data_IF_083740004645
#
_entry.id   IF_083740004645
#
_cell.length_a   1.000
_cell.length_b   1.000
_cell.length_c   1.000
_cell.angle_alpha   90.00
_cell.angle_beta   90.00
_cell.angle_gamma   90.00
#
_symmetry.space_group_name_H-M   'P 1'
#
loop_
_entity.id
_entity.type
_entity.pdbx_description
1 polymer ?
#
# COMPACT_ATOMS: atom_id res chain seq x y z
N UNK A 1 2.02 -11.99 -7.03
CA UNK A 1 2.34 -11.07 -5.77
C UNK A 1 2.01 -11.73 -4.71
N UNK A 2 0.53 -11.82 -4.00
CA UNK A 2 -0.48 -12.55 -3.52
C UNK A 2 0.35 -13.48 -2.48
N UNK A 3 0.76 -15.03 -3.32
CA UNK A 3 1.09 -15.86 -3.19
C UNK A 3 2.25 -16.21 -3.06
N UNK A 4 3.38 -15.18 -3.12
CA UNK A 4 4.85 -15.91 -3.62
C UNK A 4 5.51 -14.18 -3.06
N UNK A 5 5.21 -13.51 -3.17
CA UNK A 5 5.67 -12.15 -2.59
C UNK A 5 5.32 -11.44 -1.28
N UNK A 6 4.26 -11.78 -1.28
CA UNK A 6 3.75 -11.26 0.45
C UNK A 6 4.47 -12.33 1.27
N UNK A 7 4.83 -12.28 2.24
CA UNK A 7 5.20 -13.61 3.31
C UNK A 7 4.32 -14.41 4.22
N UNK A 8 4.22 -15.16 4.11
CA UNK A 8 2.93 -16.45 5.16
C UNK A 8 2.30 -15.71 6.10
N UNK A 9 3.56 -15.13 7.23
CA UNK A 9 3.12 -14.67 8.54
C UNK A 9 2.39 -13.46 8.09
N UNK A 10 2.01 -12.63 7.28
CA UNK A 10 1.32 -11.46 7.10
C UNK A 10 -0.07 -11.84 6.87
N UNK A 11 0.12 -12.88 5.83
CA UNK A 11 -1.17 -13.70 4.81
C UNK A 11 -1.38 -14.57 4.65
N UNK A 12 -2.18 -15.45 5.30
CA UNK A 12 -2.42 -16.79 5.18
C UNK A 12 -3.17 -17.46 3.63
N UNK A 13 -2.20 -18.07 3.55
CA UNK A 13 -2.70 -18.78 2.03
C UNK A 13 -3.58 -19.67 1.96
N UNK A 14 -4.65 -20.08 2.87
CA UNK A 14 -6.05 -20.78 2.99
C UNK A 14 -6.95 -18.86 2.46
N UNK A 15 -6.86 -18.13 2.85
CA UNK A 15 -7.55 -16.51 2.73
C UNK A 15 -7.51 -16.36 1.11
N UNK A 16 -6.57 -16.63 0.11
CA UNK A 16 -5.89 -16.54 -0.73
C UNK A 16 -6.60 -17.48 -1.08
N UNK A 17 -6.70 -18.67 -1.13
CA UNK A 17 -7.29 -19.80 -1.85
C UNK A 17 -9.28 -19.49 -1.01
N UNK A 18 -9.14 -19.10 -0.73
CA UNK A 18 -10.67 -19.22 -0.59
C UNK A 18 -11.76 -18.08 -1.61
N UNK A 19 -10.22 -16.63 -2.12
CA UNK A 19 -11.18 -15.79 -2.58
C UNK A 19 -10.25 -15.69 -3.91
N UNK A 20 -9.89 -17.06 -4.49
CA UNK A 20 -9.56 -17.75 -5.73
C UNK A 20 -10.78 -18.22 -6.13
N UNK A 21 -11.16 -19.16 -5.08
CA UNK A 21 -12.51 -20.14 -5.61
C UNK A 21 -14.02 -19.35 -5.39
N UNK A 22 -13.83 -17.81 -5.25
CA UNK A 22 -14.86 -17.48 -5.31
C UNK A 22 -15.09 -16.57 -6.86
N UNK A 23 -13.98 -16.64 -7.04
CA UNK A 23 -13.46 -16.23 -8.67
C UNK A 23 -14.12 -17.33 -9.83
N UNK A 24 -13.81 -18.25 -9.45
CA UNK A 24 -13.86 -19.93 -9.70
C UNK A 24 -15.13 -19.98 -10.21
N UNK A 25 -15.74 -19.48 -9.49
CA UNK A 25 -17.29 -19.71 -9.03
C UNK A 25 -18.34 -19.03 -9.80
N UNK A 26 -17.68 -18.06 -10.43
CA UNK A 26 -18.35 -17.38 -11.41
C UNK A 26 -17.65 -17.53 -13.16
N UNK A 27 -17.73 -18.90 -12.96
CA UNK A 27 -16.95 -18.98 -14.15
C UNK A 27 -15.26 -19.53 -15.17
N UNK A 28 -14.77 -18.39 -14.09
CA UNK A 28 -13.58 -18.23 -14.86
C UNK A 28 -12.78 -19.29 -14.70
N UNK A 29 -12.12 -19.72 -15.78
CA UNK A 29 -11.25 -20.54 -16.15
C UNK A 29 -9.50 -19.79 -15.53
N UNK A 30 -9.38 -21.00 -14.72
CA UNK A 30 -7.39 -21.06 -14.18
C UNK A 30 -6.65 -21.89 -14.58
N UNK A 31 -5.77 -21.65 -15.67
CA UNK A 31 -4.61 -22.19 -16.10
C UNK A 31 -3.23 -22.34 -15.20
N UNK A 32 -2.83 -23.17 -14.83
CA UNK A 32 -1.71 -22.83 -13.82
C UNK A 32 -0.56 -23.57 -14.67
N UNK A 33 0.98 -23.17 -14.42
CA UNK A 33 1.64 -23.96 -14.79
C UNK A 33 1.79 -23.42 -16.34
N UNK A 34 1.33 -22.43 -17.10
CA UNK A 34 1.91 -21.66 -18.41
C UNK A 34 2.41 -20.95 -18.35
N UNK A 35 3.54 -20.65 -19.38
CA UNK A 35 4.56 -19.74 -19.30
C UNK A 35 3.89 -18.65 -20.94
N UNK A 36 3.58 -17.82 -20.71
CA UNK A 36 3.25 -16.97 -22.09
C UNK A 36 4.72 -16.46 -22.79
N UNK A 37 4.86 -16.90 -23.90
CA UNK A 37 5.96 -16.53 -24.60
C UNK A 37 6.77 -17.84 -24.59
N UNK A 38 6.37 -18.86 -24.08
CA UNK A 38 7.26 -20.27 -23.99
C UNK A 38 6.44 -21.51 -24.13
N UNK A 39 5.32 -21.58 -23.53
CA UNK A 39 3.96 -22.60 -23.98
C UNK A 39 3.30 -22.10 -24.78
N UNK A 40 3.13 -21.00 -24.61
CA UNK A 40 2.12 -20.25 -26.01
C UNK A 40 2.29 -19.18 -26.63
N UNK A 41 2.37 -18.69 -27.48
CA UNK A 41 2.38 -17.16 -27.80
C UNK A 41 1.38 -16.31 -27.33
N UNK A 42 2.02 -15.32 -27.48
CA UNK A 42 1.18 -13.84 -26.96
C UNK A 42 -0.05 -13.26 -28.46
N UNK A 43 0.60 -13.83 -29.55
CA UNK A 43 -0.51 -13.94 -31.04
C UNK A 43 -0.65 -15.08 -30.96
N UNK A 44 -1.12 -16.29 -30.49
CA UNK A 44 -2.40 -17.42 -30.35
C UNK A 44 -3.31 -16.39 -29.53
N UNK A 45 -2.87 -16.27 -27.99
CA UNK A 45 -4.13 -15.64 -27.22
C UNK A 45 -4.58 -14.75 -27.79
N UNK A 46 -4.02 -14.09 -28.52
CA UNK A 46 -4.70 -12.52 -29.23
C UNK A 46 -5.60 -12.66 -30.64
N UNK A 47 -5.54 -13.93 -30.86
CA UNK A 47 -6.33 -14.71 -32.17
C UNK A 47 -7.44 -15.83 -31.62
N UNK A 48 -7.27 -16.09 -30.68
CA UNK A 48 -8.38 -17.05 -29.65
C UNK A 48 -9.00 -15.89 -29.08
N UNK A 49 -9.14 -14.69 -28.65
CA UNK A 49 -9.56 -14.16 -27.96
C UNK A 49 -9.99 -12.78 -28.11
N UNK A 50 -11.07 -12.23 -28.17
CA UNK A 50 -11.83 -10.94 -28.70
C UNK A 50 -10.86 -9.73 -28.14
N UNK A 51 -10.78 -9.88 -26.57
CA UNK A 51 -9.71 -9.05 -25.83
C UNK A 51 -8.95 -9.84 -24.77
N UNK A 52 -7.67 -9.01 -24.65
CA UNK A 52 -6.72 -9.17 -23.45
C UNK A 52 -6.17 -8.60 -22.70
N UNK A 53 -6.29 -9.07 -21.67
CA UNK A 53 -5.90 -7.97 -20.15
C UNK A 53 -4.56 -8.37 -19.69
N UNK A 54 -3.65 -8.08 -19.74
CA UNK A 54 -2.29 -7.88 -19.18
C UNK A 54 -1.89 -7.45 -17.65
N UNK A 55 -2.05 -8.35 -16.93
CA UNK A 55 -2.18 -7.92 -15.51
C UNK A 55 -0.71 -9.37 -14.90
N UNK A 56 0.81 -8.76 -15.36
CA UNK A 56 1.62 -9.56 -14.77
C UNK A 56 2.50 -8.88 -13.96
N UNK A 57 2.10 -7.74 -13.55
CA UNK A 57 2.76 -6.98 -12.30
C UNK A 57 4.23 -6.67 -12.91
N UNK A 58 4.93 -6.70 -11.63
CA UNK A 58 6.53 -6.35 -11.57
C UNK A 58 7.21 -7.56 -10.65
N UNK A 59 7.14 -8.54 -11.18
CA UNK A 59 8.07 -9.39 -10.14
C UNK A 59 9.53 -9.49 -10.85
N UNK A 60 10.16 -8.93 -11.37
CA UNK A 60 11.88 -9.07 -11.11
C UNK A 60 12.31 -7.80 -10.22
N UNK A 61 13.62 -8.28 -9.74
CA UNK A 61 14.08 -7.10 -8.39
C UNK A 61 14.78 -6.57 -9.89
N UNK A 62 14.84 -5.03 -9.33
CA UNK A 62 16.04 -4.13 -9.99
C UNK A 62 17.04 -4.34 -9.57
N UNK A 63 17.94 -4.56 -10.85
CA UNK A 63 19.74 -4.15 -10.31
C UNK A 63 19.88 -3.13 -10.05
N UNK A 64 21.17 -2.78 -9.14
CA UNK A 64 21.68 -1.28 -9.35
C UNK A 64 23.30 -0.88 -10.05
N UNK A 65 23.43 -2.28 -10.37
CA UNK A 65 24.64 -2.03 -11.85
C UNK A 65 26.24 -2.08 -10.59
N UNK A 66 26.28 -1.88 -9.10
CA UNK A 66 27.13 -2.47 -8.62
C UNK A 66 28.59 -2.92 -9.24
N UNK A 67 29.39 -1.97 -8.95
CA UNK A 67 30.89 -3.31 -8.93
C UNK A 67 30.07 -4.31 -8.17
N UNK A 68 30.76 -5.75 -8.46
CA UNK A 68 30.42 -6.93 -7.54
C UNK A 68 28.99 -7.96 -7.19
N UNK A 69 27.81 -7.04 -8.14
CA UNK A 69 26.84 -7.58 -8.12
C UNK A 69 26.49 -8.51 -8.51
N UNK A 70 26.85 -9.05 -9.36
CA UNK A 70 26.89 -10.52 -10.41
C UNK A 70 27.79 -11.24 -9.20
N UNK A 71 26.91 -12.25 -9.39
CA UNK A 71 28.08 -13.50 -8.51
C UNK A 71 26.69 -14.39 -7.52
N UNK A 72 27.60 -14.95 -6.74
CA UNK A 72 27.04 -15.84 -6.00
C UNK A 72 26.17 -14.99 -4.66
N UNK A 73 25.52 -15.72 -4.29
CA UNK A 73 25.16 -14.71 -2.68
C UNK A 73 24.53 -13.65 -3.05
N UNK A 74 23.94 -12.94 -4.15
CA UNK A 74 23.68 -11.49 -4.31
C UNK A 74 22.27 -11.72 -5.25
N UNK A 75 20.88 -11.60 -4.49
CA UNK A 75 20.17 -12.15 -4.67
C UNK A 75 19.25 -10.90 -4.81
N UNK A 76 17.71 -10.89 -5.89
CA UNK A 76 17.12 -10.16 -5.73
C UNK A 76 16.22 -9.96 -4.26
N UNK A 77 15.53 -8.60 -4.00
CA UNK A 77 14.30 -9.41 -3.00
C UNK A 77 13.29 -10.10 -3.04
N UNK A 78 12.69 -9.40 -3.89
CA UNK A 78 11.42 -10.02 -4.54
C UNK A 78 11.41 -11.81 -4.89
N UNK A 79 12.68 -12.09 -5.45
CA UNK A 79 12.77 -13.72 -6.21
C UNK A 79 13.31 -14.02 -4.74
N UNK A 80 14.18 -14.01 -3.79
CA UNK A 80 13.89 -14.24 -2.37
C UNK A 80 12.64 -15.13 -1.46
N UNK A 81 11.78 -12.99 -1.48
CA UNK A 81 10.48 -13.92 -0.88
C UNK A 81 9.60 -14.75 -1.92
N UNK A 82 9.60 -14.93 -3.25
CA UNK A 82 9.46 -15.94 -4.01
C UNK A 82 9.95 -17.42 -3.78
N UNK A 83 11.13 -17.37 -3.29
CA UNK A 83 11.73 -18.93 -3.57
C UNK A 83 11.47 -19.35 -2.07
N UNK A 84 11.30 -18.31 -1.02
CA UNK A 84 10.89 -18.96 0.14
C UNK A 84 9.35 -19.52 0.12
N UNK A 85 8.45 -18.73 -0.90
CA UNK A 85 7.06 -19.08 -0.81
C UNK A 85 6.90 -20.07 -1.65
N UNK A 86 7.69 -20.88 -2.57
CA UNK A 86 7.67 -22.01 -2.62
C UNK A 86 8.79 -23.04 -2.38
N UNK A 87 9.07 -22.49 -1.49
CA UNK A 87 9.86 -23.94 -0.88
C UNK A 87 11.52 -24.32 -1.37
N UNK A 88 11.89 -23.42 -2.35
CA UNK A 88 12.93 -23.07 -2.88
C UNK A 88 14.13 -22.92 -1.99
N UNK A 89 15.33 -23.52 -1.33
CA UNK A 89 16.45 -23.41 -0.70
C UNK A 89 17.19 -21.83 -1.43
N UNK A 90 17.43 -21.34 -1.33
CA UNK A 90 18.36 -20.09 -1.87
C UNK A 90 19.87 -20.54 -0.16
N UNK A 91 20.96 -20.17 -0.79
CA UNK A 91 22.21 -20.13 -0.23
C UNK A 91 22.35 -19.02 0.62
N UNK A 92 21.82 -18.68 1.47
CA UNK A 92 21.61 -17.47 2.33
C UNK A 92 22.86 -18.07 3.59
N UNK A 93 23.64 -17.10 3.69
CA UNK A 93 24.79 -16.80 4.85
C UNK A 93 23.65 -16.24 6.15
N UNK A 94 25.19 -15.94 7.08
CA UNK A 94 24.23 -15.73 8.08
C UNK A 94 23.94 -14.05 8.59
N UNK A 95 25.25 -13.45 7.96
CA UNK A 95 25.67 -11.94 8.13
C UNK A 95 25.22 -11.26 6.73
N UNK A 96 23.99 -10.65 6.86
CA UNK A 96 23.34 -10.33 6.00
C UNK A 96 22.88 -8.73 5.27
N UNK A 97 23.11 -8.54 4.57
CA UNK A 97 22.63 -6.73 4.81
C UNK A 97 21.70 -6.92 2.99
N UNK A 98 20.47 -5.89 3.49
CA UNK A 98 19.29 -5.98 3.03
C UNK A 98 19.35 -4.63 2.40
N UNK A 99 19.67 -3.98 0.91
CA UNK A 99 19.45 -2.41 0.54
C UNK A 99 18.16 -2.32 0.11
N UNK A 100 17.67 -0.96 1.17
CA UNK A 100 16.32 -0.83 0.39
C UNK A 100 15.58 -0.11 1.46
N UNK A 101 14.77 0.87 1.31
CA UNK A 101 13.77 1.40 2.59
C UNK A 101 12.53 1.67 2.60
N UNK A 102 11.70 -0.03 1.91
CA UNK A 102 10.36 0.48 1.70
C UNK A 102 9.76 -1.18 2.47
N UNK A 103 8.40 -1.12 2.29
CA UNK A 103 8.09 -2.41 2.96
C UNK A 103 8.73 -3.84 2.39
N UNK A 104 9.05 -3.68 0.90
CA UNK A 104 9.29 -5.06 0.56
C UNK A 104 10.93 -4.96 1.48
N UNK A 105 12.06 -4.29 1.86
CA UNK A 105 12.95 -4.51 2.15
C UNK A 105 12.75 -5.34 3.88
N UNK A 106 11.67 -4.94 3.85
CA UNK A 106 11.27 -4.90 5.73
C UNK A 106 10.29 -6.71 5.37
N UNK A 107 9.77 -6.87 4.37
CA UNK A 107 9.44 -8.00 4.40
C UNK A 107 10.63 -9.33 4.16
N UNK A 108 11.76 -8.68 3.68
CA UNK A 108 13.04 -9.17 3.06
C UNK A 108 13.73 -9.67 4.33
N UNK A 109 14.15 -8.82 4.83
CA UNK A 109 14.77 -8.48 6.02
C UNK A 109 13.59 -9.53 6.96
N UNK A 110 13.02 -9.69 7.42
CA UNK A 110 11.76 -10.20 8.69
C UNK A 110 12.08 -11.66 7.89
N UNK A 111 11.98 -12.11 6.82
CA UNK A 111 11.71 -13.23 6.37
C UNK A 111 12.93 -14.21 6.65
N UNK A 112 14.39 -13.61 6.06
CA UNK A 112 15.75 -13.95 6.66
C UNK A 112 16.40 -13.89 8.14
N UNK A 113 15.68 -13.22 9.01
CA UNK A 113 16.04 -13.15 10.34
C UNK A 113 15.44 -13.84 11.05
N UNK A 114 14.49 -14.36 10.92
CA UNK A 114 13.24 -15.55 11.19
C UNK A 114 13.85 -16.81 10.83
N UNK A 115 14.27 -17.38 9.15
CA UNK A 115 14.83 -18.48 9.04
C UNK A 115 16.03 -18.60 9.58
N UNK A 116 17.06 -17.99 8.86
CA UNK A 116 18.53 -17.75 10.23
C UNK A 116 18.34 -17.66 11.41
N UNK A 117 16.79 -17.46 12.29
CA UNK A 117 16.86 -17.47 14.05
C UNK A 117 16.23 -18.96 13.96
N UNK A 118 15.02 -19.94 12.92
CA UNK A 118 14.85 -20.95 12.93
C UNK A 118 15.72 -21.91 12.70
N UNK A 119 16.57 -21.78 11.72
CA UNK A 119 17.67 -22.50 11.37
C UNK A 119 18.60 -22.91 12.63
N UNK A 120 19.02 -21.96 13.23
CA UNK A 120 19.91 -21.34 14.59
C UNK A 120 19.04 -22.19 15.48
N UNK A 121 18.04 -21.96 15.87
CA UNK A 121 17.23 -22.65 17.24
C UNK A 121 17.64 -24.79 16.65
N UNK A 122 17.22 -24.98 15.36
CA UNK A 122 17.09 -26.45 15.04
C UNK A 122 18.62 -26.98 15.09
N UNK A 123 19.69 -26.25 14.88
CA UNK A 123 21.20 -26.23 15.17
C UNK A 123 21.76 -25.98 15.83
N UNK A 124 21.05 -24.99 17.12
CA UNK A 124 21.47 -24.55 18.39
C UNK A 124 22.16 -25.71 19.70
N UNK A 125 21.97 -26.96 18.96
CA UNK A 125 22.94 -27.72 19.87
C UNK A 125 24.44 -27.91 19.00
N UNK A 126 24.78 -27.29 18.55
CA UNK A 126 26.28 -27.34 17.58
C UNK A 126 27.09 -26.41 17.34
N UNK A 127 26.60 -24.93 17.30
CA UNK A 127 27.25 -23.85 17.44
C UNK A 127 27.18 -22.40 17.40
N UNK A 128 28.02 -21.77 18.40
CA UNK A 128 27.65 -20.53 18.74
C UNK A 128 27.45 -19.39 17.30
N UNK A 129 26.80 -18.24 17.21
CA UNK A 129 26.94 -17.44 16.03
C UNK A 129 25.72 -17.28 16.05
N UNK A 130 24.87 -15.99 16.32
CA UNK A 130 23.61 -15.25 16.07
C UNK A 130 24.12 -14.57 14.75
N UNK A 131 23.13 -14.61 13.67
CA UNK A 131 22.95 -14.13 12.80
C UNK A 131 22.70 -12.82 12.32
N UNK A 132 23.74 -11.93 11.88
CA UNK A 132 23.30 -10.26 11.70
C UNK A 132 22.22 -10.27 10.78
N UNK A 133 20.81 -9.17 10.45
CA UNK A 133 20.62 -8.71 9.15
C UNK A 133 20.64 -7.39 9.29
N UNK A 134 21.09 -6.90 8.11
CA UNK A 134 21.41 -5.36 8.52
C UNK A 134 20.60 -5.01 6.90
N UNK A 135 19.34 -3.51 7.81
CA UNK A 135 19.04 -2.80 6.59
C UNK A 135 19.23 -1.90 6.49
N UNK A 136 19.97 -1.05 4.95
CA UNK A 136 20.48 0.44 4.44
C UNK A 136 19.46 0.96 3.40
N UNK A 137 19.35 2.16 4.27
CA UNK A 137 18.67 2.67 3.13
C UNK A 137 19.06 3.62 2.74
N UNK A 138 18.91 4.49 1.68
CA UNK A 138 18.90 6.01 1.18
C UNK A 138 18.66 7.28 2.67
N UNK A 139 17.16 7.02 2.53
CA UNK A 139 16.36 7.88 3.28
C UNK A 139 16.69 7.82 4.64
N UNK A 140 16.48 9.08 5.66
CA UNK A 140 16.56 9.22 6.85
C UNK A 140 15.29 8.06 7.49
N UNK A 141 15.13 7.93 8.98
CA UNK A 141 14.02 7.35 9.09
C UNK A 141 13.01 7.98 9.24
N UNK A 142 12.55 9.36 9.19
CA UNK A 142 11.84 10.00 8.85
C UNK A 142 10.75 10.34 6.94
N UNK A 143 12.43 10.05 6.32
CA UNK A 143 11.96 9.73 4.83
C UNK A 143 11.67 8.59 4.51
N UNK A 144 11.90 7.25 4.89
CA UNK A 144 12.02 6.32 5.09
C UNK A 144 10.31 5.84 4.56
N UNK A 145 9.80 5.16 2.99
CA UNK A 145 8.91 4.45 2.60
C UNK A 145 8.16 3.22 2.91
N UNK A 146 8.96 3.08 4.23
CA UNK A 146 8.55 1.78 4.67
C UNK A 146 7.16 2.12 5.97
N UNK A 147 6.46 1.55 5.95
CA UNK A 147 5.02 2.10 7.45
C UNK A 147 5.86 1.55 8.55
N UNK A 148 5.07 2.52 9.37
CA UNK A 148 5.64 2.86 10.85
C UNK A 148 5.79 1.36 11.72
N UNK A 149 4.92 0.39 11.30
CA UNK A 149 4.59 -0.49 11.67
C UNK A 149 5.29 -1.45 11.99
N UNK A 150 5.73 -1.69 10.19
CA UNK A 150 6.74 -2.38 9.78
C UNK A 150 8.17 -2.09 10.65
N UNK A 151 8.86 -0.88 10.68
CA UNK A 151 9.93 -0.45 11.12
C UNK A 151 10.12 -0.91 11.93
N UNK A 152 8.58 -0.74 13.53
CA UNK A 152 8.49 -1.20 14.50
C UNK A 152 8.66 -2.42 14.81
N UNK A 153 8.15 -3.67 14.02
CA UNK A 153 8.02 -4.70 13.87
C UNK A 153 9.61 -5.89 13.64
N UNK A 154 10.13 -4.53 12.79
CA UNK A 154 11.68 -5.09 12.37
C UNK A 154 12.79 -4.63 13.91
N UNK A 155 12.59 -3.32 14.11
CA UNK A 155 13.62 -3.35 14.67
C UNK A 155 13.51 -4.11 16.26
N UNK A 156 11.97 -4.73 16.85
CA UNK A 156 11.68 -5.94 17.61
C UNK A 156 11.80 -7.24 17.43
N UNK A 157 12.21 -7.34 16.16
CA UNK A 157 12.48 -8.46 15.48
C UNK A 157 14.33 -8.67 15.70
N UNK A 158 15.28 -7.40 15.73
CA UNK A 158 16.37 -7.34 15.79
C UNK A 158 17.13 -7.06 14.57
N UNK A 159 16.25 -6.78 13.50
CA UNK A 159 16.91 -5.90 12.59
C UNK A 159 17.74 -4.57 13.13
N UNK A 160 19.17 -4.45 12.20
CA UNK A 160 19.88 -3.65 12.57
C UNK A 160 19.90 -2.62 11.57
N UNK A 161 18.93 -1.45 11.84
CA UNK A 161 18.85 -0.40 10.80
C UNK A 161 20.03 0.32 10.59
N UNK A 162 20.17 1.18 9.13
CA UNK A 162 21.14 1.75 9.04
C UNK A 162 21.04 3.34 7.42
N UNK A 163 20.46 4.00 8.38
CA UNK A 163 19.39 5.29 7.90
C UNK A 163 20.60 6.00 7.04
N UNK A 164 20.61 6.71 5.68
CA UNK A 164 21.62 8.30 5.17
C UNK A 164 22.39 7.19 4.33
N UNK A 165 22.39 6.20 4.09
CA UNK A 165 23.68 5.69 3.13
C UNK A 165 23.42 5.03 2.03
N UNK A 166 24.05 5.57 0.79
CA UNK A 166 24.05 5.14 -0.08
C UNK A 166 25.18 3.63 -0.47
N UNK A 167 24.45 2.61 -1.47
CA UNK A 167 25.46 1.62 -1.64
C UNK A 167 26.50 1.78 -2.83
N UNK A 168 27.93 1.52 -2.85
CA UNK A 168 28.97 1.96 -3.88
C UNK A 168 29.22 0.74 -4.41
N UNK A 169 29.78 -0.41 -3.84
CA UNK A 169 30.38 -1.72 -4.37
C UNK A 169 29.95 -2.47 -3.01
N UNK A 170 30.12 -4.15 -4.03
CA UNK A 170 29.73 -4.83 -3.05
C UNK A 170 31.29 -5.87 -3.32
N UNK A 171 31.62 -5.91 -1.85
CA UNK A 171 33.03 -6.58 -1.52
C UNK A 171 33.25 -7.69 -2.08
N UNK A 172 33.84 -8.10 -2.52
CA UNK A 172 34.20 -9.77 -2.53
C UNK A 172 35.65 -10.43 -2.65
N UNK A 173 35.94 -11.24 -1.87
CA UNK A 173 37.15 -11.95 -1.63
C UNK A 173 37.79 -12.67 -3.50
N UNK A 174 39.24 -12.75 -3.22
CA UNK A 174 39.85 -13.51 -4.43
C UNK A 174 39.10 -14.98 -4.75
N UNK A 175 38.44 -15.03 -3.95
CA UNK A 175 37.22 -16.84 -4.52
C UNK A 175 36.33 -16.19 -5.02
N UNK A 176 35.76 -15.29 -5.13
CA UNK A 176 34.30 -14.73 -5.74
C UNK A 176 33.18 -14.63 -4.09
N UNK A 177 33.31 -14.86 -3.48
CA UNK A 177 32.46 -15.14 -2.10
C UNK A 177 32.16 -13.38 -1.76
N UNK A 178 31.20 -13.21 -1.65
CA UNK A 178 30.67 -11.58 -0.39
C UNK A 178 31.16 -11.59 0.47
N UNK A 179 32.18 -10.60 0.82
CA UNK A 179 32.63 -10.17 2.05
C UNK A 179 32.48 -8.83 2.67
N UNK A 180 31.44 -8.52 2.10
CA UNK A 180 30.77 -7.17 2.81
C UNK A 180 30.04 -6.03 1.49
N UNK A 181 29.38 -5.08 1.89
CA UNK A 181 29.03 -3.88 0.93
C UNK A 181 29.63 -2.33 1.77
N UNK A 182 30.52 -1.85 0.65
CA UNK A 182 30.88 -0.47 0.68
C UNK A 182 29.98 0.70 0.87
N UNK A 183 29.09 1.54 1.57
CA UNK A 183 28.36 2.56 1.61
C UNK A 183 29.26 4.08 1.66
N UNK A 184 28.38 4.91 0.83
CA UNK A 184 28.70 6.35 1.31
C UNK A 184 27.53 6.87 1.31
N UNK A 185 27.68 8.30 2.73
CA UNK A 185 26.75 9.04 3.56
C UNK A 185 25.88 9.72 1.91
N UNK A 186 25.03 9.49 2.56
CA UNK A 186 23.57 9.74 1.56
C UNK A 186 23.14 11.38 2.18
N UNK A 187 23.41 12.81 1.51
CA UNK A 187 22.62 13.54 1.97
C UNK A 187 21.46 14.43 2.41
N UNK A 188 21.36 13.75 0.90
CA UNK A 188 19.60 14.29 0.71
C UNK A 188 19.30 13.13 -0.63
N UNK A 189 18.09 12.45 -0.38
CA UNK A 189 17.52 11.52 -1.29
C UNK A 189 16.84 12.52 -2.58
N UNK A 190 15.78 12.97 -1.67
CA UNK A 190 15.27 14.26 -2.98
C UNK A 190 15.21 15.98 -2.86
N UNK A 191 15.27 16.18 -4.15
CA UNK A 191 15.54 17.60 -4.50
C UNK A 191 14.30 18.49 -4.05
N UNK A 192 14.38 19.78 -4.27
CA UNK A 192 12.95 20.82 -3.83
C UNK A 192 11.27 20.09 -4.23
N UNK A 193 11.15 19.42 -5.48
CA UNK A 193 10.57 19.26 -6.27
C UNK A 193 9.67 17.60 -5.80
N UNK A 194 10.71 17.24 -4.66
CA UNK A 194 10.61 15.99 -4.10
C UNK A 194 10.56 15.04 -5.25
N UNK A 195 11.36 15.05 -6.29
CA UNK A 195 12.03 14.39 -7.26
C UNK A 195 13.20 13.50 -6.61
N UNK A 196 13.26 12.10 -6.99
CA UNK A 196 14.35 11.18 -6.28
C UNK A 196 15.81 11.99 -6.75
N UNK A 197 16.47 12.67 -6.21
CA UNK A 197 17.94 13.30 -7.04
C UNK A 197 18.54 13.39 -5.92
N UNK A 198 19.66 11.58 -5.73
CA UNK A 198 20.50 11.60 -4.14
C UNK A 198 21.58 12.29 -4.65
N UNK A 199 22.07 13.32 -2.82
CA UNK A 199 23.53 14.16 -3.04
C UNK A 199 23.63 12.73 -2.48
N UNK A 200 25.29 12.73 -2.77
CA UNK A 200 26.06 12.14 -1.38
C UNK A 200 27.48 12.71 -1.18
N UNK A 201 28.10 12.08 -0.18
CA UNK A 201 29.29 13.11 0.43
C UNK A 201 30.01 11.37 0.43
N UNK A 202 31.03 11.52 -0.64
CA UNK A 202 31.79 10.52 -0.72
C UNK A 202 33.38 10.56 -0.41
N UNK A 203 33.33 11.64 0.59
CA UNK A 203 34.37 11.55 1.74
C UNK A 203 33.75 10.30 2.59
N UNK A 204 32.75 10.52 2.96
CA UNK A 204 32.35 9.67 4.50
C UNK A 204 31.65 7.87 3.96
N UNK A 205 32.67 7.28 3.99
CA UNK A 205 32.41 5.79 3.99
C UNK A 205 32.06 4.87 4.74
N UNK A 206 31.41 4.06 4.70
CA UNK A 206 31.54 2.46 5.70
C UNK A 206 31.49 0.94 4.87
N UNK A 207 32.25 0.34 5.33
CA UNK A 207 32.04 -1.39 5.22
C UNK A 207 31.15 -1.84 5.94
N UNK A 208 30.31 -2.40 5.86
CA UNK A 208 29.44 -3.57 6.62
C UNK A 208 29.83 -4.60 6.03
N UNK A 209 30.39 -5.76 7.17
CA UNK A 209 30.37 -7.21 6.76
C UNK A 209 29.68 -7.64 6.39
N UNK A 210 29.39 -8.73 5.70
CA UNK A 210 28.46 -9.57 5.46
C UNK A 210 28.94 -10.68 4.03
N UNK A 211 27.84 -11.26 4.19
CA UNK A 211 28.38 -13.00 3.40
C UNK A 211 27.20 -12.75 1.97
N UNK A 212 26.00 -12.33 2.20
CA UNK A 212 24.82 -12.14 1.52
C UNK A 212 24.32 -10.44 1.58
N UNK A 213 23.96 -10.64 0.20
CA UNK A 213 23.28 -8.75 0.09
C UNK A 213 21.91 -9.54 -0.60
N UNK A 214 20.98 -8.92 -0.48
CA UNK A 214 19.86 -8.99 -1.23
C UNK A 214 18.93 -7.33 -1.48
N UNK A 215 19.01 -7.55 -2.90
CA UNK A 215 18.78 -5.87 -3.33
C UNK A 215 17.21 -5.84 -3.51
N UNK A 216 16.66 -4.82 -2.95
CA UNK A 216 14.84 -4.87 -2.36
C UNK A 216 15.23 -2.71 -3.09
N UNK A 217 15.75 -2.41 -4.03
CA UNK A 217 15.64 -1.15 -4.61
C UNK A 217 14.59 -0.89 -5.40
N UNK A 218 13.39 -1.84 -5.34
CA UNK A 218 11.94 -2.18 -6.88
C UNK A 218 12.19 -2.72 -7.55
N UNK A 219 11.21 -2.64 -8.13
CA UNK A 219 11.08 -3.96 -9.00
C UNK A 219 10.54 -3.94 -10.73
N UNK A 220 10.98 -4.05 -11.75
CA UNK A 220 10.54 -4.16 -13.22
C UNK A 220 9.92 -5.44 -13.62
N UNK A 221 8.84 -5.04 -14.21
CA UNK A 221 8.02 -5.91 -15.30
C UNK A 221 8.35 -6.77 -16.34
N UNK A 222 8.73 -8.14 -16.38
CA UNK A 222 8.87 -8.73 -17.83
C UNK A 222 7.78 -8.52 -18.74
N UNK A 223 8.19 -8.06 -19.91
CA UNK A 223 7.26 -8.04 -21.13
C UNK A 223 7.81 -8.80 -22.14
N UNK A 224 8.46 -9.87 -21.84
CA UNK A 224 9.83 -9.88 -23.24
C UNK A 224 8.66 -10.79 -24.02
N UNK A 225 7.62 -11.17 -24.01
CA UNK A 225 6.83 -11.94 -24.39
C UNK A 225 5.53 -10.86 -25.46
N UNK A 226 5.91 -9.65 -25.29
CA UNK A 226 4.68 -8.82 -26.02
C UNK A 226 5.52 -8.74 -27.49
N UNK A 227 4.38 -8.66 -28.26
CA UNK A 227 4.29 -8.17 -29.81
C UNK A 227 4.86 -6.65 -29.97
N UNK A 228 5.11 -6.78 -30.95
CA UNK A 228 6.09 -5.20 -31.44
C UNK A 228 5.20 -3.93 -31.68
N UNK A 229 4.14 -4.30 -31.60
CA UNK A 229 2.89 -3.18 -32.14
C UNK A 229 2.43 -3.09 -31.00
N UNK A 230 2.63 -3.10 -29.99
CA UNK A 230 2.44 -2.48 -28.43
C UNK A 230 3.72 -1.57 -28.26
N UNK A 231 3.48 -0.24 -28.45
CA UNK A 231 4.53 0.18 -28.24
C UNK A 231 4.90 0.48 -26.65
N UNK A 232 6.34 1.14 -26.22
CA UNK A 232 6.44 0.92 -24.96
C UNK A 232 6.73 2.44 -24.52
N UNK A 233 6.19 2.97 -23.63
CA UNK A 233 6.30 4.96 -23.03
C UNK A 233 8.24 4.61 -22.85
N UNK A 234 8.66 3.40 -21.86
CA UNK A 234 9.90 3.42 -21.61
C UNK A 234 10.24 1.93 -21.71
N UNK A 235 11.81 1.34 -21.96
CA UNK A 235 11.93 -0.15 -21.86
C UNK A 235 11.46 -0.55 -20.90
N UNK A 236 10.86 -1.75 -21.26
CA UNK A 236 10.14 -2.71 -20.24
C UNK A 236 8.56 -2.44 -19.86
N UNK A 237 8.10 -1.28 -20.15
CA UNK A 237 6.83 -0.90 -19.80
C UNK A 237 5.62 0.26 -20.94
N UNK A 238 5.11 -0.68 -21.17
CA UNK A 238 3.99 -0.61 -22.71
C UNK A 238 3.25 0.91 -22.19
N UNK A 239 2.96 1.53 -23.83
CA UNK A 239 2.25 2.49 -23.75
C UNK A 239 0.62 2.83 -23.24
N UNK A 240 0.31 3.08 -22.37
CA UNK A 240 -1.13 2.53 -21.80
C UNK A 240 -1.81 4.13 -21.68
N UNK A 241 -3.14 4.07 -22.14
CA UNK A 241 -3.97 4.88 -21.92
C UNK A 241 -4.73 5.34 -20.36
N UNK A 242 -4.39 6.18 -19.64
CA UNK A 242 -4.47 6.18 -18.67
C UNK A 242 -6.21 5.83 -17.97
N UNK A 243 -7.15 6.54 -18.46
CA UNK A 243 -8.44 6.21 -18.50
C UNK A 243 -8.96 4.97 -19.03
N UNK A 244 -8.61 4.27 -20.14
CA UNK A 244 -8.81 3.53 -20.61
C UNK A 244 -8.02 1.94 -19.87
N UNK A 245 -7.02 1.79 -19.67
CA UNK A 245 -6.44 0.98 -19.84
C UNK A 245 -5.37 0.33 -21.06
N UNK A 246 -6.01 0.90 -22.37
CA UNK A 246 -5.82 0.37 -23.24
C UNK A 246 -4.13 0.74 -23.55
N UNK A 247 -3.44 -0.49 -24.48
CA UNK A 247 -2.34 -0.04 -24.85
C UNK A 247 -2.36 0.25 -26.61
N UNK A 248 -1.36 0.00 -27.63
CA UNK A 248 -1.50 1.15 -29.12
C UNK A 248 -2.42 -0.06 -29.55
N UNK A 249 -2.18 -1.66 -29.37
CA UNK A 249 -2.40 -2.81 -30.17
C UNK A 249 -4.09 -3.05 -29.57
N UNK A 250 -4.90 -2.88 -30.80
CA UNK A 250 -6.53 -3.04 -30.64
C UNK A 250 -6.73 -4.16 -29.92
N UNK A 251 -7.76 -4.15 -28.83
CA UNK A 251 -8.22 -5.38 -27.65
C UNK A 251 -7.11 -5.68 -27.37
N UNK A 252 -5.82 -5.00 -26.33
CA UNK A 252 -5.24 -5.38 -25.63
C UNK A 252 -5.10 -4.10 -24.42
N UNK A 253 -5.26 -4.71 -23.77
CA UNK A 253 -5.22 -3.58 -21.90
C UNK A 253 -4.49 -4.03 -21.48
N UNK A 254 -3.98 -3.43 -20.12
CA UNK A 254 -3.27 -3.62 -19.13
C UNK A 254 -3.78 -3.11 -17.95
N UNK A 255 -3.19 -3.71 -16.88
CA UNK A 255 -3.86 -3.60 -15.38
C UNK A 255 -3.05 -3.84 -14.29
N UNK A 256 -2.99 -3.31 -13.32
CA UNK A 256 -2.10 -3.05 -12.08
C UNK A 256 -0.68 -2.63 -12.05
N UNK A 257 0.05 -3.17 -11.40
CA UNK A 257 2.08 -2.54 -11.85
C UNK A 257 2.21 -2.10 -12.65
N UNK A 258 1.78 -3.18 -13.97
CA UNK A 258 2.63 -2.52 -15.32
C UNK A 258 1.58 -1.55 -15.93
N UNK A 259 0.58 -1.30 -15.71
CA UNK A 259 0.08 -0.49 -16.27
C UNK A 259 0.01 1.13 -15.28
N UNK A 260 0.51 1.28 -14.16
CA UNK A 260 0.80 2.11 -13.23
C UNK A 260 2.00 2.64 -12.33
N UNK A 261 2.71 1.32 -12.61
CA UNK A 261 3.87 1.08 -11.64
C UNK A 261 3.74 0.27 -10.21
N UNK A 262 4.67 -0.14 -9.71
CA UNK A 262 4.29 -0.68 -8.05
C UNK A 262 3.69 0.53 -7.21
N UNK A 263 2.57 -0.20 -6.87
CA UNK A 263 0.87 0.16 -5.80
C UNK A 263 0.99 -0.34 -5.10
N UNK A 264 -0.08 -0.07 -4.07
CA UNK A 264 -0.69 -0.86 -2.79
C UNK A 264 -1.49 -2.26 -3.39
N UNK A 265 -1.87 -3.17 -3.70
CA UNK A 265 -2.61 -4.24 -3.66
C UNK A 265 -3.86 -3.80 -4.43
N UNK A 266 -4.61 -3.28 -3.10
CA UNK A 266 -5.91 -2.58 -3.86
C UNK A 266 -6.10 -1.47 -4.81
N UNK A 267 -5.11 -0.96 -5.57
CA UNK A 267 -4.92 -0.15 -6.81
C UNK A 267 -4.79 -1.80 -7.73
N UNK A 268 -4.30 -2.25 -7.93
CA UNK A 268 -4.11 -3.52 -8.88
C UNK A 268 -5.83 -3.28 -8.76
N UNK A 269 -6.04 -4.25 -8.19
CA UNK A 269 -7.82 -4.98 -7.87
C UNK A 269 -9.04 -3.50 -8.57
N UNK A 270 -8.62 -2.28 -8.36
CA UNK A 270 -9.08 -1.18 -8.49
C UNK A 270 -8.62 -1.16 -10.32
N UNK A 271 -7.56 -1.33 -10.93
CA UNK A 271 -6.80 -1.33 -12.06
C UNK A 271 -7.54 -2.21 -12.77
N UNK A 272 -7.97 -3.97 -12.35
CA UNK A 272 -8.59 -4.53 -12.99
C UNK A 272 -9.99 -4.93 -13.07
N UNK A 273 -10.79 -3.65 -12.14
CA UNK A 273 -12.27 -3.50 -12.14
C UNK A 273 -11.88 -2.55 -13.75
N UNK A 274 -11.46 -1.25 -13.75
CA UNK A 274 -11.38 -0.51 -14.82
C UNK A 274 -10.55 -1.09 -15.78
N UNK A 275 -9.96 -1.98 -16.07
CA UNK A 275 -9.58 -2.86 -17.59
C UNK A 275 -10.89 -3.36 -18.21
N UNK A 276 -11.17 -4.02 -16.87
CA UNK A 276 -13.01 -4.55 -17.39
C UNK A 276 -13.94 -4.27 -18.00
N UNK A 277 -14.19 -3.13 -17.08
CA UNK A 277 -14.84 -2.12 -17.93
C UNK A 277 -14.58 -1.31 -19.36
N UNK A 278 -13.65 -1.19 -19.50
CA UNK A 278 -12.84 -0.97 -20.75
C UNK A 278 -13.04 -1.79 -21.54
N UNK A 279 -12.87 -3.31 -21.22
CA UNK A 279 -12.33 -4.60 -22.23
C UNK A 279 -14.59 -4.76 -22.46
N UNK A 280 -15.23 -4.40 -21.23
CA UNK A 280 -16.70 -4.56 -21.90
C UNK A 280 -16.81 -3.41 -23.08
N UNK A 281 -16.88 -2.08 -23.00
CA UNK A 281 -16.92 -1.13 -23.51
C UNK A 281 -16.17 -1.23 -25.37
N UNK A 282 -15.29 -1.93 -25.52
CA UNK A 282 -14.22 -2.11 -26.76
C UNK A 282 -15.23 -3.42 -27.26
N UNK A 283 -15.79 -4.41 -26.74
CA UNK A 283 -16.70 -4.84 -26.96
C UNK A 283 -18.22 -5.07 -27.81
N UNK A 284 -18.65 -3.80 -26.62
CA UNK A 284 -20.08 -3.99 -26.87
C UNK A 284 -20.76 -2.70 -27.21
N UNK A 285 -19.86 -1.70 -27.42
CA UNK A 285 -19.93 -0.16 -27.48
C UNK A 285 -20.67 0.62 -26.94
N UNK A 286 -20.58 -0.09 -25.57
CA UNK A 286 -21.89 0.14 -24.47
C UNK A 286 -20.57 0.66 -23.13
N UNK A 287 -21.26 1.90 -21.93
CA UNK A 287 -20.59 1.96 -21.37
C UNK A 287 -21.13 1.43 -19.82
N UNK A 288 -20.29 1.02 -18.88
CA UNK A 288 -20.68 0.31 -17.57
C UNK A 288 -20.38 1.86 -16.83
N UNK A 289 -21.02 2.52 -16.55
CA UNK A 289 -21.29 3.79 -15.62
C UNK A 289 -22.10 3.39 -13.99
N UNK A 290 -21.50 4.13 -13.19
CA UNK A 290 -21.60 3.67 -11.43
C UNK A 290 -22.82 5.08 -11.37
N UNK A 291 -24.07 4.58 -11.07
CA UNK A 291 -24.93 5.52 -10.81
C UNK A 291 -25.19 5.12 -9.50
N UNK A 292 -24.90 6.60 -8.32
CA UNK A 292 -25.09 7.15 -7.13
C UNK A 292 -26.03 7.61 -6.62
N UNK A 293 -27.06 7.21 -5.96
CA UNK A 293 -27.99 7.62 -5.31
C UNK A 293 -27.79 8.04 -3.80
N UNK A 294 -27.51 9.10 -3.37
CA UNK A 294 -27.64 9.62 -2.04
C UNK A 294 -29.43 10.30 -1.35
N UNK A 295 -29.47 9.27 0.26
CA UNK A 295 -30.88 9.59 0.75
C UNK A 295 -30.18 10.40 1.73
N UNK A 296 -31.02 11.00 2.47
CA UNK A 296 -30.54 12.01 4.12
C UNK A 296 -31.71 11.27 4.49
N UNK A 297 -31.66 10.56 5.75
CA UNK A 297 -32.32 10.20 6.96
C UNK A 297 -32.27 11.01 7.86
N UNK A 298 -33.04 11.74 8.29
CA UNK A 298 -33.72 12.36 9.84
C UNK A 298 -33.20 11.76 10.54
N UNK A 299 -32.44 12.11 12.24
CA UNK A 299 -32.30 11.01 13.26
C UNK A 299 -32.24 12.20 14.07
N UNK A 300 -33.80 12.63 14.55
CA UNK A 300 -33.87 14.22 15.21
C UNK A 300 -33.47 13.77 17.20
N UNK A 301 -33.22 12.18 17.66
CA UNK A 301 -33.38 11.84 18.93
C UNK A 301 -31.56 11.66 18.64
N UNK A 302 -30.64 11.87 17.67
CA UNK A 302 -29.29 11.06 17.60
C UNK A 302 -28.54 11.71 18.67
N UNK A 303 -27.71 10.74 19.34
CA UNK A 303 -27.10 11.74 20.55
C UNK A 303 -25.93 10.31 20.58
N UNK A 304 -24.75 10.96 21.02
CA UNK A 304 -23.33 10.02 21.61
C UNK A 304 -23.55 10.02 23.09
N UNK A 305 -22.52 8.98 23.05
CA UNK A 305 -22.40 8.60 25.00
C UNK A 305 -21.02 9.84 25.10
N UNK A 306 -21.30 10.32 26.24
CA UNK A 306 -20.00 11.32 26.37
C UNK A 306 -18.74 10.62 26.66
N UNK A 307 -17.74 10.97 25.91
CA UNK A 307 -16.39 10.77 25.97
C UNK A 307 -15.92 10.05 25.13
N UNK A 308 -16.83 9.41 23.95
CA UNK A 308 -16.68 8.25 23.13
C UNK A 308 -15.58 8.95 22.30
N UNK A 309 -15.19 10.15 22.17
CA UNK A 309 -13.76 10.90 21.30
C UNK A 309 -12.49 10.46 22.44
N UNK A 310 -12.69 10.54 23.26
CA UNK A 310 -11.74 9.77 24.16
C UNK A 310 -10.93 8.60 24.81
N UNK A 311 -11.62 8.01 23.91
CA UNK A 311 -11.42 6.09 24.21
C UNK A 311 -10.34 5.74 23.64
N UNK A 312 -8.90 5.70 24.27
CA UNK A 312 -7.96 5.40 23.78
C UNK A 312 -8.11 4.05 22.77
N UNK A 313 -7.48 3.97 21.50
CA UNK A 313 -7.28 2.85 20.70
C UNK A 313 -6.69 1.68 21.53
N UNK A 314 -7.17 0.53 21.14
CA UNK A 314 -6.94 -0.90 21.81
C UNK A 314 -5.54 -1.23 20.21
N UNK A 315 -4.34 -1.64 20.72
CA UNK A 315 -3.67 -2.19 19.37
C UNK A 315 -3.95 -3.33 19.01
N UNK A 316 -3.96 -3.43 17.91
CA UNK A 316 -4.22 -4.99 17.49
C UNK A 316 -3.00 -6.20 18.15
N UNK A 317 -3.56 -7.11 19.10
CA UNK A 317 -2.08 -8.05 19.41
C UNK A 317 -1.76 -8.64 18.18
N UNK A 318 -0.42 -8.72 19.22
CA UNK A 318 0.73 -9.62 17.73
C UNK A 318 1.32 -10.54 18.61
N UNK A 319 2.09 -11.19 18.18
CA UNK A 319 2.79 -12.28 18.55
C UNK A 319 3.99 -11.80 19.42
N UNK A 320 4.54 -12.24 20.25
CA UNK A 320 6.17 -11.66 20.75
C UNK A 320 6.77 -11.72 20.18
N UNK A 321 8.37 -11.51 19.67
CA UNK A 321 9.00 -11.35 18.91
C UNK A 321 10.22 -12.48 19.27
N UNK A 322 10.38 -13.01 20.08
CA UNK A 322 10.65 -14.97 20.36
C UNK A 322 10.21 -15.29 19.87
N UNK A 323 8.34 -15.62 19.64
CA UNK A 323 7.82 -16.38 19.23
C UNK A 323 7.73 -15.96 17.56
N UNK A 324 7.91 -14.98 17.42
CA UNK A 324 7.84 -14.64 15.56
C UNK A 324 9.16 -15.42 15.03
N UNK A 325 9.94 -15.00 15.73
CA UNK A 325 11.31 -16.14 15.34
C UNK A 325 11.03 -17.41 15.75
N UNK A 326 10.31 -17.96 16.58
CA UNK A 326 11.10 -19.34 16.26
C UNK A 326 10.13 -19.88 15.41
N UNK A 327 8.76 -19.78 14.54
CA UNK A 327 8.20 -20.15 13.89
C UNK A 327 7.42 -18.75 12.65
N UNK A 328 8.43 -19.16 11.77
CA UNK A 328 8.51 -17.89 10.72
C UNK A 328 7.41 -17.70 9.62
N UNK A 329 6.89 -18.81 9.68
CA UNK A 329 5.50 -19.04 9.12
C UNK A 329 4.12 -18.50 10.04
N UNK A 330 4.17 -18.10 11.15
CA UNK A 330 3.18 -18.00 12.17
C UNK A 330 2.52 -16.21 11.73
N UNK A 331 1.18 -16.56 11.87
CA UNK A 331 0.59 -15.28 11.53
C UNK A 331 1.05 -14.08 12.79
N UNK A 332 1.02 -13.40 12.44
CA UNK A 332 2.14 -12.29 13.38
C UNK A 332 0.76 -11.36 14.02
N UNK A 333 -0.16 -11.00 13.68
CA UNK A 333 -1.52 -10.09 14.40
C UNK A 333 -2.48 -11.54 14.53
N UNK A 334 -2.68 -11.37 15.71
CA UNK A 334 -3.78 -12.22 16.82
C UNK A 334 -4.58 -11.67 16.07
N UNK A 335 -5.60 -10.63 16.00
CA UNK A 335 -6.67 -10.15 15.96
C UNK A 335 -7.18 -9.52 17.23
N UNK A 336 -8.26 -9.00 17.02
CA UNK A 336 -9.23 -8.85 18.75
C UNK A 336 -9.26 -9.94 19.40
N UNK A 337 -9.90 -9.61 20.62
CA UNK A 337 -10.74 -10.82 21.78
C UNK A 337 -12.47 -9.87 21.09
N UNK A 338 -13.25 -10.77 21.72
CA UNK A 338 -14.75 -9.97 21.47
C UNK A 338 -14.64 -8.69 22.05
N UNK A 339 -14.31 -8.54 23.49
CA UNK A 339 -13.83 -7.63 24.27
C UNK A 339 -13.20 -6.27 23.33
N UNK A 340 -12.26 -6.61 23.13
CA UNK A 340 -11.38 -5.63 22.28
C UNK A 340 -11.99 -5.41 21.36
N UNK A 341 -12.92 -6.13 20.53
CA UNK A 341 -13.74 -5.32 19.45
C UNK A 341 -14.48 -4.60 19.66
N UNK A 342 -15.25 -5.05 20.84
CA UNK A 342 -16.38 -4.06 21.28
C UNK A 342 -15.76 -2.52 21.84
N UNK A 343 -14.59 -2.59 22.56
CA UNK A 343 -14.02 -1.10 22.74
C UNK A 343 -13.54 -0.36 21.29
N UNK A 344 -13.58 -1.38 20.44
CA UNK A 344 -12.73 -0.80 19.45
C UNK A 344 -14.44 0.25 18.78
N UNK A 345 -14.86 -0.45 18.20
CA UNK A 345 -15.90 -0.27 17.69
C UNK A 345 -16.79 0.68 18.44
N UNK A 346 -16.57 1.02 19.65
CA UNK A 346 -17.50 2.26 20.48
C UNK A 346 -16.57 3.49 19.93
N UNK A 347 -15.40 3.38 19.69
CA UNK A 347 -14.44 4.50 19.09
C UNK A 347 -15.21 4.93 17.68
N UNK A 348 -16.31 4.16 17.25
CA UNK A 348 -16.60 4.69 15.53
C UNK A 348 -17.07 6.30 15.92
N UNK A 349 -16.65 7.02 15.10
CA UNK A 349 -17.04 8.54 14.79
C UNK A 349 -18.74 8.43 14.02
N UNK A 350 -18.85 7.51 13.17
CA UNK A 350 -20.22 7.26 12.40
C UNK A 350 -20.40 8.08 11.38
N UNK A 351 -19.02 8.15 10.77
CA UNK A 351 -19.07 9.29 9.86
C UNK A 351 -20.14 9.35 8.70
N UNK A 352 -20.94 7.96 8.59
CA UNK A 352 -22.45 8.20 7.81
C UNK A 352 -23.08 9.34 8.00
N UNK A 353 -23.19 10.03 9.67
CA UNK A 353 -23.95 10.81 10.34
C UNK A 353 -23.15 12.14 10.23
N UNK A 354 -24.07 13.33 9.83
CA UNK A 354 -23.37 14.56 9.61
C UNK A 354 -24.87 15.76 10.15
N UNK A 355 -24.34 16.50 10.85
CA UNK A 355 -24.84 17.81 10.65
C UNK A 355 -25.19 18.41 9.83
N UNK A 356 -26.48 18.52 9.28
CA UNK A 356 -27.07 19.46 8.10
C UNK A 356 -27.42 20.70 8.18
N UNK A 357 -27.29 21.78 8.16
CA UNK A 357 -27.72 23.14 8.21
C UNK A 357 -28.53 23.65 7.77
N UNK A 358 -30.06 24.13 7.62
CA UNK A 358 -30.90 24.98 7.06
C UNK A 358 -30.76 26.39 7.37
N UNK A 359 -29.89 26.97 5.93
CA UNK A 359 -29.61 28.64 6.21
C UNK A 359 -31.36 29.56 6.25
N UNK A 360 -32.14 28.70 5.80
CA UNK A 360 -33.26 29.43 5.44
C UNK A 360 -34.12 29.55 7.14
N UNK A 361 -33.70 28.88 8.17
CA UNK A 361 -34.30 28.72 9.64
C UNK A 361 -32.66 29.43 10.44
N UNK A 362 -31.51 29.31 9.98
CA UNK A 362 -30.75 29.86 10.72
C UNK A 362 -30.49 31.64 10.86
N UNK A 363 -30.16 31.71 12.37
CA UNK A 363 -30.58 33.39 13.44
C UNK A 363 -28.89 33.68 13.19
N UNK A 364 -28.20 32.73 13.12
CA UNK A 364 -26.53 33.21 12.92
C UNK A 364 -26.05 33.66 14.44
N UNK A 365 -26.58 32.77 15.46
CA UNK A 365 -26.54 33.10 16.81
C UNK A 365 -25.21 32.82 17.60
N UNK A 366 -24.51 31.83 16.74
CA UNK A 366 -23.40 31.52 17.20
C UNK A 366 -23.42 30.43 18.08
N UNK A 367 -24.59 29.75 18.14
CA UNK A 367 -24.57 28.85 19.45
C UNK A 367 -24.10 27.27 19.34
N UNK A 368 -23.86 26.95 18.20
CA UNK A 368 -23.18 25.78 17.59
C UNK A 368 -22.20 25.83 17.17
N UNK A 369 -21.14 27.50 16.94
CA UNK A 369 -19.65 27.41 16.78
C UNK A 369 -18.92 27.36 18.74
N UNK A 370 -20.23 27.91 19.96
CA UNK A 370 -19.27 28.26 21.10
C UNK A 370 -19.42 26.22 21.62
N UNK A 371 -20.44 25.81 21.45
CA UNK A 371 -20.69 24.42 22.11
C UNK A 371 -19.48 23.42 21.29
N UNK A 372 -19.37 23.65 20.31
CA UNK A 372 -18.16 22.71 19.47
C UNK A 372 -16.96 22.28 19.66
N UNK A 373 -17.37 20.72 20.47
CA UNK A 373 -15.45 20.93 21.33
C UNK A 373 -14.21 20.69 20.12
N UNK A 374 -14.65 20.63 19.11
CA UNK A 374 -13.30 20.26 18.68
C UNK A 374 -13.07 21.55 17.29
N UNK A 375 -13.96 22.78 17.60
CA UNK A 375 -13.75 23.53 16.75
C UNK A 375 -14.04 23.94 15.61
N UNK A 376 -14.81 22.66 14.83
CA UNK A 376 -14.31 22.80 13.24
C UNK A 376 -16.02 23.52 12.91
N UNK A 377 -16.78 24.33 14.07
CA UNK A 377 -17.82 25.10 13.26
C UNK A 377 -17.03 26.67 13.25
N UNK A 378 -17.17 27.52 11.96
CA UNK A 378 -16.54 29.19 11.79
C UNK A 378 -17.94 29.39 11.34
N UNK A 379 -18.31 30.98 11.52
CA UNK A 379 -19.21 32.00 10.86
C UNK A 379 -18.21 32.93 10.18
N UNK A 380 -18.05 33.00 8.83
CA UNK A 380 -17.55 33.88 8.54
C UNK A 380 -18.24 34.92 7.79
N UNK A 381 -17.39 35.85 7.29
CA UNK A 381 -18.41 36.60 6.81
C UNK A 381 -18.07 36.17 4.63
N UNK A 382 -19.15 36.70 4.04
CA UNK A 382 -19.57 36.24 2.93
C UNK A 382 -18.35 36.00 1.70
N UNK A 383 -18.19 37.77 2.03
CA UNK A 383 -16.66 38.64 1.65
C UNK A 383 -15.38 37.95 1.31
N UNK A 384 -15.33 36.80 2.52
CA UNK A 384 -14.07 36.39 2.50
C UNK A 384 -14.03 34.97 1.99
N UNK A 385 -15.43 34.64 1.14
CA UNK A 385 -15.62 33.25 0.70
C UNK A 385 -15.50 33.41 -0.48
N UNK A 386 -14.69 32.63 -1.96
CA UNK A 386 -15.14 32.94 -3.19
C UNK A 386 -16.16 32.25 -3.92
N UNK A 387 -17.31 32.59 -3.53
CA UNK A 387 -18.74 31.59 -3.68
C UNK A 387 -19.78 33.25 -4.43
N UNK A 388 -20.44 32.71 -5.67
CA UNK A 388 -21.70 33.10 -6.41
C UNK A 388 -22.49 32.69 -5.98
N UNK A 389 -23.89 33.20 -5.57
CA UNK A 389 -25.10 32.69 -5.59
C UNK A 389 -26.04 33.97 -5.55
N UNK A 390 -26.94 33.76 -6.21
CA UNK A 390 -27.91 34.35 -6.64
C UNK A 390 -28.73 35.00 -5.28
N UNK A 391 -29.05 36.62 -5.18
CA UNK A 391 -29.69 36.49 -4.01
C UNK A 391 -28.95 37.27 -2.75
N UNK A 392 -27.31 36.63 -2.43
CA UNK A 392 -26.20 37.32 -1.26
C UNK A 392 -26.01 38.28 -1.44
N UNK A 393 -26.19 38.67 0.16
CA UNK A 393 -25.28 40.29 -0.24
C UNK A 393 -23.77 40.12 0.51
N UNK A 394 -22.60 39.55 -0.38
CA UNK A 394 -21.41 39.61 -0.04
C UNK A 394 -20.76 40.45 1.83
N UNK A 395 -21.62 41.89 1.34
CA UNK A 395 -20.84 42.44 2.56
C UNK A 395 -21.34 42.98 3.78
N UNK A 396 -22.75 42.01 3.82
CA UNK A 396 -23.66 42.11 4.96
C UNK A 396 -23.77 40.52 5.18
N UNK A 397 -23.73 39.65 4.64
CA UNK A 397 -23.93 38.26 4.96
C UNK A 397 -22.72 37.29 5.68
N UNK A 398 -22.90 37.00 6.01
CA UNK A 398 -22.29 35.26 6.91
C UNK A 398 -22.85 34.04 6.57
N UNK A 399 -21.94 33.14 6.61
CA UNK A 399 -21.59 31.75 6.66
C UNK A 399 -21.33 31.19 7.97
N UNK A 400 -22.00 29.57 7.99
CA UNK A 400 -21.40 29.08 8.79
C UNK A 400 -20.43 27.95 7.98
N UNK A 401 -19.21 27.64 8.59
CA UNK A 401 -18.42 26.81 7.80
C UNK A 401 -17.97 25.82 8.41
N UNK A 402 -17.88 24.59 8.30
CA UNK A 402 -18.00 23.07 9.04
C UNK A 402 -16.45 22.93 8.44
N UNK A 403 -16.03 22.35 9.19
CA UNK A 403 -14.73 21.11 8.86
C UNK A 403 -14.97 19.90 8.88
N UNK A 404 -15.19 19.03 8.33
CA UNK A 404 -15.43 17.55 7.90
C UNK A 404 -14.27 16.96 8.77
N UNK A 405 -13.17 17.02 8.67
CA UNK A 405 -12.31 15.72 9.42
C UNK A 405 -12.09 16.41 10.63
N UNK A 406 -12.12 17.48 11.56
CA UNK A 406 -12.24 17.41 12.75
C UNK A 406 -14.24 17.65 13.40
N UNK A 407 -14.89 17.37 12.94
CA UNK A 407 -16.13 16.64 13.07
C UNK A 407 -16.19 15.39 13.62
N UNK A 408 -16.47 15.06 14.78
CA UNK A 408 -16.46 14.42 15.46
C UNK A 408 -17.78 13.67 15.76
N UNK A 409 -18.97 14.40 15.35
CA UNK A 409 -20.81 13.79 15.04
C UNK A 409 -21.01 13.99 16.70
N UNK A 410 -20.86 14.88 17.31
CA UNK A 410 -21.69 15.07 18.82
C UNK A 410 -22.43 15.16 18.43
N UNK A 411 -23.26 15.59 17.99
CA UNK A 411 -24.41 16.46 17.77
C UNK A 411 -25.02 18.09 18.58
N UNK A 412 -23.86 18.18 19.36
CA UNK A 412 -23.55 19.55 20.42
C UNK A 412 -24.37 20.62 19.90
N UNK A 413 -24.53 21.03 18.52
CA UNK A 413 -24.61 22.01 17.56
C UNK A 413 -26.20 21.76 17.16
N UNK A 414 -26.80 20.47 16.91
CA UNK A 414 -28.03 20.42 16.53
C UNK A 414 -28.40 20.72 17.84
N UNK A 415 -28.23 20.08 18.95
CA UNK A 415 -29.36 20.11 20.30
C UNK A 415 -29.09 21.80 20.89
N UNK A 416 -27.74 22.58 20.20
CA UNK A 416 -27.67 24.12 21.21
C UNK A 416 -28.61 24.87 20.16
N UNK A 417 -29.17 24.51 19.27
CA UNK A 417 -29.67 25.23 18.24
C UNK A 417 -31.10 25.77 18.33
N UNK A 418 -31.45 27.22 18.92
CA UNK A 418 -33.00 27.88 19.62
C UNK A 418 -33.67 27.16 18.45
N UNK A 419 -33.61 27.44 16.90
CA UNK A 419 -34.59 27.22 15.64
C UNK A 419 -34.20 26.04 15.53
N UNK A 420 -33.79 25.32 15.58
CA UNK A 420 -33.85 23.53 15.22
C UNK A 420 -33.18 24.04 13.63
N UNK A 421 -32.61 24.74 13.57
CA UNK A 421 -32.29 24.86 11.87
C UNK A 421 -30.72 24.27 11.43
N UNK A 422 -30.21 23.10 12.67
CA UNK A 422 -29.52 21.57 12.73
C UNK A 422 -30.11 20.87 12.93
N UNK A 423 -30.17 19.68 12.01
CA UNK A 423 -30.38 18.55 12.29
C UNK A 423 -29.19 17.43 11.82
N UNK A 424 -28.95 16.05 12.43
CA UNK A 424 -28.59 15.27 12.25
C UNK A 424 -29.11 13.91 11.37
N UNK A 425 -28.55 13.92 10.53
CA UNK A 425 -28.59 12.95 9.03
C UNK A 425 -27.84 12.32 9.23
N UNK A 426 -28.13 10.64 8.36
CA UNK A 426 -27.64 9.73 8.69
C UNK A 426 -27.64 10.08 6.51
N UNK A 427 -26.50 10.16 5.94
CA UNK A 427 -26.25 10.05 4.66
C UNK A 427 -26.04 8.77 3.94
N UNK A 428 -27.07 8.39 3.52
CA UNK A 428 -26.80 6.60 2.82
C UNK A 428 -27.15 6.90 1.26
N UNK A 429 -25.49 6.18 1.24
CA UNK A 429 -25.08 5.63 -0.94
C UNK A 429 -25.73 4.19 -1.02
N UNK A 430 -26.61 4.91 -2.29
CA UNK A 430 -27.15 3.93 -2.86
C UNK A 430 -26.00 3.37 -4.09
N UNK A 431 -25.67 2.23 -4.73
CA UNK A 431 -24.86 2.44 -6.04
C UNK A 431 -25.43 1.61 -6.91
N UNK A 432 -25.53 1.60 -8.00
CA UNK A 432 -25.93 0.72 -9.09
C UNK A 432 -25.37 0.61 -10.54
N UNK A 433 -24.40 -0.37 -10.76
CA UNK A 433 -23.72 -0.30 -12.14
C UNK A 433 -24.89 -0.23 -12.86
N UNK A 434 -24.55 0.38 -13.70
CA UNK A 434 -25.41 0.48 -15.54
C UNK A 434 -24.62 0.06 -16.66
N UNK A 435 -25.62 -0.47 -17.71
CA UNK A 435 -24.72 -0.48 -19.20
C UNK A 435 -25.40 0.36 -20.03
N UNK A 436 -25.92 1.18 -20.11
CA UNK A 436 -26.02 2.74 -21.26
C UNK A 436 -26.03 1.81 -22.59
#
# INVERSE_FOLDING_TARGET
MLAVGVPAYRLPRELIAREVEVIKALGVEIRCGVTVGKDISFENIRREFAAVIIAVGAKSSRALGLPGERGPRVYGGVDLLRAVSVGEKLDIGREVVVIGGGNVAYDVARTVLRQIAYDTARTAARLPGTGAVHLVSLETLEEMPADTVEIVEGDEEGIQRHNGWGPVEIVRDAAGNVTGVTFRQCVRVFDEQRKFNPIYNDAVRQTIPCDTVLLSVGQAPNISFLSADIEQMRPGWPKVDKNTLATTAPGVFVAGDLAHGTRLLIDAVASGKAAARSVYTHLTGRKITLEQTTAHLPLPLYQRERGYEAIRRVPVPTLEPEERLARPDRVVERGYTREQAMREASRCLDCGVTPVFDGTRCVLCGGCVDVCPTLCLKIVPLSDLDIESPGMDRENDSAILKDEDRCIRCALCAWRCPVEAITMERVCFTTQWRTG
#
